data_IF_525292465049
#
_entry.id   IF_525292465049
#
_cell.length_a   1.000
_cell.length_b   1.000
_cell.length_c   1.000
_cell.angle_alpha   90.00
_cell.angle_beta   90.00
_cell.angle_gamma   90.00
#
_symmetry.space_group_name_H-M   'P 1'
#
loop_
_entity.id
_entity.type
_entity.pdbx_description
1 polymer ?
#
# COMPACT_ATOMS: atom_id res chain seq x y z
N UNK A 1 4.55 -4.60 4.13
CA UNK A 1 3.44 -4.16 4.31
C UNK A 1 2.45 -5.81 3.69
N UNK A 2 1.59 -6.24 4.38
CA UNK A 2 0.43 -6.90 3.80
C UNK A 2 -0.52 -5.80 3.52
N UNK A 3 -1.29 -7.01 2.27
CA UNK A 3 -2.75 -5.69 2.21
C UNK A 3 -3.69 -5.32 2.87
N UNK A 4 -3.71 -6.03 4.12
CA UNK A 4 -4.65 -5.57 5.44
C UNK A 4 -2.87 -6.08 6.32
N UNK A 5 -3.64 -5.06 7.87
CA UNK A 5 -2.86 -5.83 8.37
C UNK A 5 -3.05 -7.14 9.40
N UNK A 6 -2.13 -7.93 9.26
CA UNK A 6 -2.84 -9.64 9.59
C UNK A 6 -2.66 -9.66 11.06
N UNK A 7 -1.61 -8.74 11.59
CA UNK A 7 -1.46 -8.82 12.68
C UNK A 7 -2.82 -8.42 14.11
N UNK A 8 -3.37 -7.30 13.40
CA UNK A 8 -4.40 -6.36 13.75
C UNK A 8 -5.83 -7.43 13.76
N UNK A 9 -5.80 -8.16 12.26
CA UNK A 9 -6.58 -8.86 11.68
C UNK A 9 -7.01 -10.33 13.00
N UNK A 10 -5.91 -10.83 12.80
CA UNK A 10 -5.48 -12.34 13.75
C UNK A 10 -5.94 -11.81 15.00
N UNK A 11 -5.67 -10.50 15.76
CA UNK A 11 -6.01 -10.06 17.24
C UNK A 11 -7.48 -9.59 16.99
N UNK A 12 -8.31 -9.24 16.54
CA UNK A 12 -9.46 -9.05 16.11
C UNK A 12 -10.55 -10.59 16.49
N UNK A 13 -9.95 -11.61 15.67
CA UNK A 13 -10.33 -12.50 15.15
C UNK A 13 -10.17 -13.70 16.41
N UNK A 14 -8.81 -13.52 17.08
CA UNK A 14 -8.79 -14.06 18.68
C UNK A 14 -9.35 -13.45 19.50
N UNK A 15 -9.32 -11.97 19.78
CA UNK A 15 -9.92 -11.25 20.47
C UNK A 15 -11.71 -11.25 20.62
N UNK A 16 -12.85 -11.23 19.58
CA UNK A 16 -13.79 -11.40 19.14
C UNK A 16 -14.37 -12.72 20.29
N UNK A 17 -13.58 -13.49 20.78
CA UNK A 17 -14.64 -14.67 20.47
C UNK A 17 -14.48 -14.98 22.05
N UNK A 18 -14.44 -14.26 23.03
CA UNK A 18 -14.61 -14.61 24.51
C UNK A 18 -15.63 -14.06 25.03
N UNK A 19 -16.16 -12.79 25.00
CA UNK A 19 -17.11 -11.96 25.27
C UNK A 19 -18.20 -11.73 24.85
N UNK A 20 -18.58 -11.83 23.23
CA UNK A 20 -19.78 -11.86 22.75
C UNK A 20 -20.64 -12.78 22.34
N UNK A 21 -19.91 -14.43 21.68
CA UNK A 21 -20.99 -15.39 21.17
C UNK A 21 -20.38 -16.71 21.52
N UNK A 22 -21.27 -17.37 21.39
CA UNK A 22 -21.23 -18.54 21.75
C UNK A 22 -20.38 -19.27 21.37
N UNK A 23 -19.74 -20.48 22.01
CA UNK A 23 -18.43 -21.56 21.85
C UNK A 23 -18.42 -21.96 20.52
N UNK A 24 -19.26 -22.38 19.93
CA UNK A 24 -19.56 -22.96 18.33
C UNK A 24 -18.55 -21.42 17.02
N UNK A 25 -19.47 -20.29 17.63
CA UNK A 25 -19.18 -19.37 16.58
C UNK A 25 -17.51 -18.95 16.72
N UNK A 26 -17.10 -19.23 17.95
CA UNK A 26 -15.81 -18.54 18.74
C UNK A 26 -14.63 -20.00 17.54
N UNK A 27 -14.98 -20.80 17.70
CA UNK A 27 -14.24 -21.94 17.35
C UNK A 27 -13.69 -21.80 15.54
N UNK A 28 -14.73 -21.35 14.61
CA UNK A 28 -14.36 -20.65 13.55
C UNK A 28 -13.87 -19.68 13.48
N UNK A 29 -14.15 -18.52 14.27
CA UNK A 29 -13.19 -17.43 13.95
C UNK A 29 -11.45 -17.61 14.78
N UNK A 30 -11.53 -18.50 15.51
CA UNK A 30 -9.76 -19.09 15.89
C UNK A 30 -9.58 -19.94 14.66
N UNK A 31 -10.42 -20.82 14.33
CA UNK A 31 -9.71 -21.71 12.56
C UNK A 31 -8.98 -20.96 11.71
N UNK A 32 -10.30 -19.44 11.34
CA UNK A 32 -9.75 -18.78 11.08
C UNK A 32 -8.43 -17.88 10.62
N UNK A 33 -8.37 -17.44 11.76
CA UNK A 33 -6.86 -16.78 12.28
C UNK A 33 -5.56 -17.75 11.65
N UNK A 34 -6.18 -18.87 12.37
CA UNK A 34 -4.63 -19.56 12.48
C UNK A 34 -4.73 -20.42 10.89
N UNK A 35 -5.66 -20.25 9.56
CA UNK A 35 -5.14 -20.31 8.28
C UNK A 35 -4.52 -19.11 7.70
N UNK A 36 -4.73 -17.85 8.64
CA UNK A 36 -4.32 -16.83 8.31
C UNK A 36 -2.75 -16.41 8.26
N UNK A 37 -2.26 -17.05 9.75
CA UNK A 37 -1.12 -17.03 10.24
C UNK A 37 -0.33 -17.86 8.88
N UNK A 38 -0.70 -19.24 8.43
CA UNK A 38 -0.16 -19.97 7.52
C UNK A 38 0.40 -19.08 5.88
N UNK A 39 -0.70 -17.84 5.88
CA UNK A 39 -0.46 -17.15 4.28
C UNK A 39 0.69 -16.72 4.19
N UNK A 40 1.43 -16.56 2.98
CA UNK A 40 2.43 -15.94 3.05
C UNK A 40 2.41 -14.12 3.19
N UNK A 41 3.74 -13.55 4.29
CA UNK A 41 3.39 -12.28 3.56
C UNK A 41 3.41 -12.04 2.41
N UNK A 42 2.70 -11.26 2.13
CA UNK A 42 2.97 -10.06 0.91
C UNK A 42 3.74 -8.85 0.99
N UNK A 43 4.73 -8.57 0.19
CA UNK A 43 5.67 -7.57 0.17
C UNK A 43 4.80 -6.42 -0.81
N UNK A 44 3.88 -5.91 -0.21
CA UNK A 44 3.67 -4.67 -0.49
C UNK A 44 3.99 -3.26 -0.17
N UNK A 45 4.12 -2.58 -0.88
CA UNK A 45 4.50 -0.92 -0.68
C UNK A 45 3.54 0.13 -0.93
N UNK A 46 3.19 1.23 -0.06
CA UNK A 46 2.19 2.33 -0.73
C UNK A 46 2.87 2.51 -1.90
N UNK A 47 1.37 3.04 -2.33
CA UNK A 47 1.57 3.21 -3.85
C UNK A 47 1.98 5.09 -3.61
N UNK A 48 2.72 5.01 -4.55
CA UNK A 48 3.18 6.81 -4.67
C UNK A 48 2.61 7.24 -6.18
N UNK A 49 2.16 8.30 -6.55
CA UNK A 49 1.64 9.09 -7.30
C UNK A 49 2.80 9.84 -7.72
N UNK A 50 3.12 9.82 -9.02
CA UNK A 50 4.61 10.67 -10.04
C UNK A 50 4.27 12.11 -9.09
N UNK A 51 3.43 12.83 -8.94
CA UNK A 51 2.91 14.13 -8.39
C UNK A 51 2.85 14.25 -6.93
N UNK A 52 3.42 13.36 -6.34
CA UNK A 52 4.05 12.88 -5.05
C UNK A 52 5.49 12.21 -4.36
N UNK A 53 6.06 12.37 -5.80
CA UNK A 53 7.36 11.65 -5.89
C UNK A 53 8.53 12.43 -5.74
N UNK A 54 9.49 11.93 -4.87
CA UNK A 54 10.63 12.58 -4.49
C UNK A 54 11.50 13.13 -5.42
N UNK A 55 10.82 12.54 -6.50
CA UNK A 55 12.18 12.59 -7.99
C UNK A 55 11.44 13.47 -9.19
N UNK A 56 10.23 13.72 -8.73
CA UNK A 56 9.12 14.65 -9.81
C UNK A 56 9.98 16.15 -9.96
N UNK A 57 10.10 16.18 -11.65
CA UNK A 57 10.41 16.84 -12.12
C UNK A 57 9.34 17.99 -13.37
N UNK A 58 8.36 18.96 -12.40
CA UNK A 58 7.61 19.62 -13.62
C UNK A 58 7.80 19.95 -14.58
N UNK A 59 6.94 20.01 -16.02
CA UNK A 59 7.72 20.62 -17.00
C UNK A 59 7.03 21.97 -16.75
N UNK A 60 7.25 22.80 -17.86
CA UNK A 60 6.89 24.14 -18.15
C UNK A 60 5.06 24.13 -17.95
N UNK A 61 4.28 23.13 -17.97
CA UNK A 61 3.00 23.86 -18.38
C UNK A 61 2.59 22.90 -17.48
N UNK A 62 2.73 22.28 -16.32
CA UNK A 62 2.31 21.13 -15.23
C UNK A 62 1.32 19.92 -15.84
N UNK A 63 1.86 19.72 -17.02
CA UNK A 63 0.98 18.36 -17.51
C UNK A 63 1.30 17.06 -17.27
N UNK A 64 2.75 17.01 -17.32
CA UNK A 64 2.57 15.85 -17.26
C UNK A 64 4.30 16.04 -16.21
N UNK A 65 4.78 14.49 -15.33
CA UNK A 65 6.07 14.72 -14.43
C UNK A 65 7.14 14.11 -14.94
N UNK A 66 8.60 14.10 -15.28
CA UNK A 66 9.66 13.84 -15.66
C UNK A 66 10.10 13.10 -14.07
N UNK A 67 10.89 12.14 -14.27
CA UNK A 67 12.40 12.09 -13.74
C UNK A 67 13.31 13.07 -14.01
N UNK A 68 14.16 13.56 -13.19
CA UNK A 68 14.88 14.41 -13.81
C UNK A 68 16.40 13.95 -14.52
N UNK A 69 16.24 12.82 -15.19
CA UNK A 69 17.39 12.19 -15.60
C UNK A 69 17.41 11.89 -17.31
N UNK A 70 15.44 11.94 -18.09
CA UNK A 70 15.47 12.09 -19.41
C UNK A 70 14.15 12.85 -19.63
N UNK A 71 14.59 13.75 -20.05
CA UNK A 71 13.94 14.91 -20.82
C UNK A 71 12.80 14.73 -22.46
N UNK A 72 13.88 13.75 -23.08
CA UNK A 72 13.95 12.97 -24.28
C UNK A 72 12.98 12.23 -25.11
N UNK A 73 11.76 12.48 -24.40
CA UNK A 73 10.58 11.17 -25.12
C UNK A 73 9.71 11.94 -24.84
N UNK A 74 8.70 12.71 -25.92
CA UNK A 74 7.35 13.30 -25.64
C UNK A 74 6.01 12.01 -25.76
N UNK A 75 6.37 10.97 -26.04
CA UNK A 75 5.64 10.43 -26.62
C UNK A 75 5.00 9.29 -25.12
N UNK A 76 5.80 8.98 -24.50
CA UNK A 76 5.57 7.92 -23.05
C UNK A 76 5.97 8.86 -22.11
N UNK A 77 5.81 10.30 -21.69
CA UNK A 77 5.57 11.06 -20.76
C UNK A 77 5.05 10.49 -19.27
N UNK A 78 5.22 10.16 -18.31
CA UNK A 78 4.78 9.94 -17.43
C UNK A 78 3.52 11.17 -16.71
N UNK A 79 2.35 10.22 -16.76
CA UNK A 79 1.43 12.19 -15.80
C UNK A 79 1.12 11.65 -14.27
N UNK A 80 0.49 12.89 -14.08
CA UNK A 80 0.74 13.38 -12.55
C UNK A 80 0.08 12.41 -11.51
N UNK A 81 -0.79 11.32 -12.40
CA UNK A 81 -1.74 10.05 -11.30
C UNK A 81 -0.89 8.65 -12.08
N UNK A 82 0.13 8.65 -12.80
CA UNK A 82 0.65 7.58 -13.04
C UNK A 82 1.52 7.12 -11.99
N UNK A 83 2.50 5.76 -11.67
CA UNK A 83 3.13 5.29 -10.77
C UNK A 83 4.16 5.62 -10.41
N UNK A 84 4.90 6.32 -9.58
CA UNK A 84 5.99 6.33 -9.28
C UNK A 84 6.84 5.01 -8.99
N UNK A 85 7.97 5.01 -9.67
CA UNK A 85 8.47 4.07 -10.06
C UNK A 85 9.79 3.71 -9.06
N UNK A 86 9.95 4.28 -8.13
CA UNK A 86 10.64 4.59 -7.23
C UNK A 86 10.34 4.24 -5.92
N UNK A 87 8.53 4.61 -6.09
CA UNK A 87 7.74 4.72 -4.26
C UNK A 87 8.30 5.35 -3.88
N UNK A 88 9.42 6.25 -3.66
CA UNK A 88 9.91 8.02 -2.77
C UNK A 88 8.85 8.64 -2.60
N UNK A 89 8.13 8.84 -1.43
CA UNK A 89 7.36 9.90 -1.28
C UNK A 89 8.33 11.14 -1.17
N UNK A 90 8.15 12.92 -1.77
CA UNK A 90 8.66 14.10 -1.20
C UNK A 90 8.45 14.03 0.48
N UNK A 91 9.44 14.67 1.01
CA UNK A 91 9.68 14.40 2.25
C UNK A 91 9.30 16.49 2.61
N UNK A 92 8.59 17.41 1.35
CA UNK A 92 8.78 18.97 1.64
C UNK A 92 7.62 18.99 2.21
N UNK A 93 6.49 18.45 2.27
CA UNK A 93 5.06 18.78 2.84
C UNK A 93 4.71 18.49 3.97
N UNK A 94 5.88 19.01 4.99
CA UNK A 94 5.60 18.60 6.52
C UNK A 94 4.89 20.39 6.69
#
# INVERSE_FOLDING_TARGET
MRLIDLDEAIKLLRGKCVAKYPTTFSFGLFAAADELAKLPTVDAVPVVRCKDCQWYAPNNDGSWCGCAIDTSHPDNEPKLDDFCSYGERRTDDA
#
